data_IF_248896958555
#
_entry.id   IF_248896958555
#
_cell.length_a   1.000
_cell.length_b   1.000
_cell.length_c   1.000
_cell.angle_alpha   90.00
_cell.angle_beta   90.00
_cell.angle_gamma   90.00
#
_symmetry.space_group_name_H-M   'P 1'
#
loop_
_entity.id
_entity.type
_entity.pdbx_description
1 polymer ?
#
# COMPACT_ATOMS: atom_id res chain seq x y z
N UNK A 1 -31.47 -40.27 7.22
CA UNK A 1 -30.63 -38.89 7.78
C UNK A 1 -29.36 -39.16 8.69
N UNK A 2 -28.57 -39.59 8.29
CA UNK A 2 -27.35 -39.73 8.90
C UNK A 2 -27.21 -38.15 9.60
N UNK A 3 -26.79 -38.33 10.87
CA UNK A 3 -26.25 -36.63 11.07
C UNK A 3 -24.53 -36.75 11.40
N UNK A 4 -24.23 -35.63 10.60
CA UNK A 4 -22.88 -35.16 10.34
C UNK A 4 -22.12 -35.43 12.09
N UNK A 5 -20.74 -35.91 12.25
CA UNK A 5 -20.53 -35.77 13.50
C UNK A 5 -19.84 -34.61 13.56
N UNK A 6 -20.34 -33.12 14.50
CA UNK A 6 -20.12 -32.15 15.40
C UNK A 6 -18.51 -32.12 15.41
N UNK A 7 -17.78 -31.68 14.71
CA UNK A 7 -16.49 -31.08 14.48
C UNK A 7 -16.47 -30.05 16.54
N UNK A 8 -16.16 -31.03 17.52
CA UNK A 8 -16.33 -30.21 18.57
C UNK A 8 -14.96 -29.83 19.30
N UNK A 9 -13.54 -30.39 18.40
CA UNK A 9 -12.34 -30.13 18.48
C UNK A 9 -11.48 -28.89 18.83
N UNK A 10 -11.74 -28.06 19.78
CA UNK A 10 -11.06 -26.94 19.91
C UNK A 10 -9.73 -26.99 19.54
N UNK A 11 -9.51 -26.88 18.02
CA UNK A 11 -7.87 -27.20 18.01
C UNK A 11 -7.21 -25.40 18.31
N UNK A 12 -6.16 -25.53 19.43
CA UNK A 12 -5.42 -24.76 19.64
C UNK A 12 -4.22 -23.90 18.55
N UNK A 13 -4.18 -22.73 19.10
CA UNK A 13 -3.64 -21.86 17.77
C UNK A 13 -2.07 -22.84 17.33
N UNK A 14 -1.45 -22.94 18.27
CA UNK A 14 0.26 -23.75 17.51
C UNK A 14 -0.38 -25.29 16.52
N UNK A 15 -1.52 -26.17 17.40
CA UNK A 15 -1.97 -26.83 16.20
C UNK A 15 -2.02 -26.99 15.12
N UNK A 16 -2.57 -25.33 15.11
CA UNK A 16 -3.26 -25.13 13.88
C UNK A 16 -2.05 -24.72 12.88
N UNK A 17 -1.71 -23.88 13.75
CA UNK A 17 0.07 -23.58 12.40
C UNK A 17 0.86 -25.06 11.91
N UNK A 18 0.79 -26.07 13.04
CA UNK A 18 1.54 -26.80 12.48
C UNK A 18 0.74 -27.51 11.30
N UNK A 19 -0.65 -28.00 11.69
CA UNK A 19 -1.45 -28.78 10.88
C UNK A 19 -1.34 -27.23 9.03
N UNK A 20 -1.61 -26.25 9.25
CA UNK A 20 -0.93 -25.28 7.99
C UNK A 20 -0.02 -25.53 7.38
N UNK A 21 0.88 -25.90 8.63
CA UNK A 21 2.78 -25.97 7.77
C UNK A 21 2.98 -27.59 7.07
N UNK A 22 2.25 -28.48 7.70
CA UNK A 22 2.19 -30.14 7.09
C UNK A 22 1.69 -29.90 5.59
N UNK A 23 -0.13 -29.24 5.62
CA UNK A 23 -0.22 -29.04 4.28
C UNK A 23 0.12 -27.84 3.32
N UNK A 24 1.49 -27.21 3.55
CA UNK A 24 2.28 -26.27 3.15
C UNK A 24 1.15 -24.94 2.58
N UNK A 25 0.64 -24.80 3.88
CA UNK A 25 -0.89 -23.59 3.61
C UNK A 25 0.04 -22.28 4.13
N UNK A 26 1.12 -22.27 4.95
CA UNK A 26 1.27 -21.37 5.25
C UNK A 26 2.13 -20.30 4.02
N UNK A 27 2.12 -19.05 4.38
CA UNK A 27 2.64 -18.25 3.12
C UNK A 27 4.40 -18.09 3.44
N UNK A 28 5.32 -19.00 2.87
CA UNK A 28 6.40 -19.10 3.12
C UNK A 28 6.86 -17.19 3.37
N UNK A 29 8.03 -17.44 4.12
CA UNK A 29 9.13 -16.53 4.18
C UNK A 29 9.74 -16.07 3.49
N UNK A 30 9.75 -15.10 2.67
CA UNK A 30 10.33 -14.37 2.03
C UNK A 30 11.46 -13.69 2.37
N UNK A 31 12.72 -13.88 2.04
CA UNK A 31 14.11 -13.73 2.39
C UNK A 31 14.70 -13.00 1.53
N UNK A 32 14.46 -11.73 1.22
CA UNK A 32 14.41 -10.48 0.18
C UNK A 32 14.64 -9.41 0.86
N UNK A 33 16.02 -8.32 1.24
CA UNK A 33 16.29 -7.00 1.52
C UNK A 33 16.88 -6.50 0.40
N UNK A 34 15.52 -5.93 -0.55
CA UNK A 34 16.45 -4.55 -1.70
C UNK A 34 15.92 -3.01 -0.69
N UNK A 35 16.96 -2.87 -0.50
CA UNK A 35 16.71 -1.41 0.11
C UNK A 35 16.17 -0.52 -0.85
N UNK A 36 15.23 0.48 -0.84
CA UNK A 36 13.95 0.63 -1.85
C UNK A 36 14.53 2.29 -1.25
N UNK A 37 14.51 2.93 -0.61
CA UNK A 37 14.82 4.52 -0.11
C UNK A 37 16.56 4.71 0.43
N UNK A 38 16.35 6.19 -0.64
CA UNK A 38 17.21 6.89 -0.80
C UNK A 38 17.22 8.08 0.46
N UNK A 39 17.22 7.84 2.24
CA UNK A 39 17.00 8.87 2.51
C UNK A 39 18.25 10.08 3.13
N UNK A 40 19.14 9.84 2.58
CA UNK A 40 20.71 10.63 2.64
C UNK A 40 20.88 11.54 1.19
N UNK A 41 19.71 12.52 1.48
CA UNK A 41 19.85 13.43 0.15
C UNK A 41 19.20 14.81 1.05
N UNK A 42 19.46 15.70 0.19
CA UNK A 42 19.77 17.56 0.76
C UNK A 42 18.33 17.74 0.35
N UNK A 43 17.05 16.85 -0.14
CA UNK A 43 15.76 17.75 -0.06
C UNK A 43 15.16 18.01 1.24
N UNK A 44 14.21 19.63 1.04
CA UNK A 44 13.41 19.36 2.70
C UNK A 44 13.16 18.23 3.22
N UNK A 45 12.83 17.92 3.93
CA UNK A 45 11.79 16.80 4.58
C UNK A 45 10.53 17.56 5.37
N UNK A 46 9.65 16.82 5.83
CA UNK A 46 8.41 17.67 6.26
C UNK A 46 8.13 16.76 7.46
N UNK A 47 7.15 17.50 8.51
CA UNK A 47 6.94 16.79 9.65
C UNK A 47 6.06 15.59 9.38
N UNK A 48 6.04 14.97 10.86
CA UNK A 48 5.05 13.57 10.54
C UNK A 48 3.96 14.11 10.92
N UNK A 49 2.82 14.29 10.42
CA UNK A 49 1.59 14.27 10.90
C UNK A 49 0.51 13.66 11.40
N UNK A 50 1.29 12.59 11.56
CA UNK A 50 0.29 10.76 12.11
C UNK A 50 0.87 10.56 13.15
N UNK A 51 1.85 11.33 13.68
CA UNK A 51 2.34 10.92 15.00
C UNK A 51 1.41 11.46 15.98
N UNK A 52 1.31 10.72 17.03
CA UNK A 52 0.63 11.22 18.27
C UNK A 52 1.24 12.99 18.77
N UNK A 53 0.39 13.65 18.67
CA UNK A 53 0.54 15.39 18.93
C UNK A 53 -0.20 16.08 18.90
N UNK A 54 0.01 17.56 19.21
CA UNK A 54 -1.27 18.65 19.02
C UNK A 54 -1.34 18.74 17.30
N UNK A 55 -0.57 18.43 16.30
CA UNK A 55 -1.17 18.57 14.82
C UNK A 55 -1.12 17.40 14.22
N UNK A 56 -1.69 15.74 14.90
CA UNK A 56 -2.08 14.51 14.33
C UNK A 56 -3.16 14.83 13.98
N UNK A 57 -2.92 14.69 12.58
CA UNK A 57 -4.11 14.04 11.49
C UNK A 57 -4.27 12.92 11.78
N UNK A 58 -5.61 12.34 11.81
CA UNK A 58 -6.45 11.32 12.03
C UNK A 58 -7.59 10.86 11.06
N UNK A 59 -7.06 9.78 9.66
CA UNK A 59 -8.32 10.09 8.93
C UNK A 59 -9.89 9.57 9.72
N UNK A 60 -10.98 10.07 9.63
CA UNK A 60 -12.24 10.28 9.47
C UNK A 60 -13.40 9.66 8.87
N UNK A 61 -12.72 9.79 7.31
CA UNK A 61 -13.52 9.57 6.06
C UNK A 61 -12.41 9.21 4.89
N UNK A 62 -12.98 8.75 4.05
CA UNK A 62 -11.99 8.81 2.92
C UNK A 62 -11.86 10.01 2.05
N UNK A 63 -10.53 10.13 1.90
CA UNK A 63 -9.88 11.25 0.93
C UNK A 63 -9.54 12.40 1.56
N UNK A 64 -9.06 11.99 2.80
CA UNK A 64 -8.60 12.39 3.86
C UNK A 64 -6.90 12.73 4.60
N UNK A 65 -6.34 11.54 4.18
CA UNK A 65 -5.16 11.15 4.39
C UNK A 65 -4.91 10.16 3.84
N UNK A 66 -3.76 9.84 2.78
CA UNK A 66 -2.99 9.15 1.59
C UNK A 66 -1.74 8.39 2.31
N UNK A 67 -1.00 6.83 2.14
CA UNK A 67 0.08 6.64 2.17
C UNK A 67 0.66 6.53 1.34
N UNK A 68 1.48 6.15 0.98
CA UNK A 68 2.30 6.24 -0.35
C UNK A 68 3.92 5.60 -0.27
N UNK A 69 3.96 4.37 -1.07
CA UNK A 69 5.39 3.71 -1.00
C UNK A 69 5.22 3.17 -2.13
N UNK A 70 6.84 2.69 -2.24
CA UNK A 70 7.22 2.56 -3.47
C UNK A 70 7.64 1.06 -3.25
N UNK A 71 7.12 -0.42 -4.07
CA UNK A 71 7.60 -1.31 -3.85
C UNK A 71 8.25 -1.48 -5.10
N UNK A 72 9.19 -2.99 -5.21
CA UNK A 72 9.53 -3.93 -6.49
C UNK A 72 9.23 -4.80 -6.15
N UNK A 73 8.87 -5.32 -7.98
CA UNK A 73 7.85 -6.59 -7.91
C UNK A 73 8.93 -7.16 -9.04
N UNK A 74 9.88 -8.53 -9.35
CA UNK A 74 10.96 -8.74 -10.15
C UNK A 74 9.96 -9.53 -11.03
N UNK A 75 10.65 -8.75 -12.22
CA UNK A 75 10.47 -10.10 -13.78
C UNK A 75 11.60 -11.12 -14.03
N UNK A 76 11.37 -11.59 -15.12
CA UNK A 76 12.28 -12.32 -15.38
C UNK A 76 13.26 -12.08 -16.05
N UNK A 77 13.12 -10.65 -16.79
CA UNK A 77 13.92 -9.62 -17.70
C UNK A 77 14.42 -8.57 -16.54
N UNK A 78 13.79 -8.02 -15.42
CA UNK A 78 14.74 -6.80 -14.75
C UNK A 78 13.43 -6.96 -13.45
N UNK A 79 13.46 -5.64 -13.04
CA UNK A 79 12.99 -5.44 -11.74
C UNK A 79 11.52 -4.39 -12.46
N UNK A 80 10.68 -4.59 -11.70
CA UNK A 80 9.89 -3.38 -11.95
C UNK A 80 9.26 -2.93 -10.68
N UNK A 81 9.35 -1.49 -10.39
CA UNK A 81 9.16 -0.68 -9.26
C UNK A 81 7.55 -0.04 -9.53
N UNK A 82 7.19 -0.41 -8.50
CA UNK A 82 5.73 -0.23 -7.80
C UNK A 82 5.13 0.55 -7.08
N UNK A 83 5.09 1.95 -7.66
CA UNK A 83 4.32 3.02 -6.58
C UNK A 83 3.09 2.60 -6.61
N UNK A 84 2.44 3.14 -4.93
CA UNK A 84 1.40 2.94 -4.83
C UNK A 84 0.51 4.02 -3.81
N UNK A 85 0.01 4.51 -4.00
CA UNK A 85 -1.06 5.23 -2.51
C UNK A 85 -1.83 4.59 -2.54
N UNK A 86 -2.50 4.78 -1.13
CA UNK A 86 -3.51 3.88 -0.63
C UNK A 86 -4.34 4.97 0.60
N UNK A 87 -5.36 4.89 0.77
CA UNK A 87 -6.19 5.95 1.19
C UNK A 87 -6.55 5.37 2.80
N UNK A 88 -6.31 6.11 3.67
CA UNK A 88 -5.80 5.76 5.14
C UNK A 88 -6.87 4.96 5.98
N UNK A 89 -8.27 5.42 5.52
CA UNK A 89 -9.51 5.15 6.14
C UNK A 89 -9.76 3.86 5.71
N UNK A 90 -10.21 3.83 3.73
CA UNK A 90 -10.55 2.93 3.36
C UNK A 90 -9.86 1.53 2.94
N UNK A 91 -8.89 2.02 3.11
CA UNK A 91 -7.84 0.83 2.40
C UNK A 91 -7.63 0.95 1.03
N UNK A 92 -8.40 1.52 -0.03
CA UNK A 92 -8.41 1.45 -1.34
C UNK A 92 -6.77 2.39 -1.97
N UNK A 93 -6.51 1.53 -2.88
CA UNK A 93 -5.66 1.77 -3.26
C UNK A 93 -6.25 2.97 -4.85
N UNK A 94 -5.99 4.08 -4.06
CA UNK A 94 -6.63 5.49 -5.07
C UNK A 94 -5.81 5.82 -6.26
N UNK A 95 -4.31 5.15 -6.15
CA UNK A 95 -3.39 5.04 -7.41
C UNK A 95 -2.31 4.72 -7.35
N UNK A 96 -2.02 4.20 -8.64
CA UNK A 96 -0.82 2.95 -8.15
C UNK A 96 -0.26 3.44 -9.94
N UNK A 97 1.40 3.11 -10.41
CA UNK A 97 1.98 3.23 -11.71
C UNK A 97 3.39 2.76 -11.49
N UNK A 98 3.42 1.73 -12.77
CA UNK A 98 4.60 0.84 -12.31
C UNK A 98 5.34 1.19 -13.88
N UNK A 99 6.82 1.26 -13.33
CA UNK A 99 7.90 1.54 -13.93
C UNK A 99 8.95 0.70 -13.69
N UNK A 100 10.04 0.96 -14.77
CA UNK A 100 11.32 0.10 -14.84
C UNK A 100 12.58 0.91 -13.86
N UNK A 101 12.10 1.87 -13.47
CA UNK A 101 13.24 2.64 -12.54
C UNK A 101 12.49 3.42 -11.05
N UNK A 102 13.01 4.02 -10.36
CA UNK A 102 12.62 4.84 -9.12
C UNK A 102 13.31 5.96 -9.60
N UNK A 103 12.64 6.51 -10.57
CA UNK A 103 12.21 8.15 -11.12
C UNK A 103 10.70 8.56 -10.10
N UNK A 104 11.50 9.91 -9.83
CA UNK A 104 10.25 10.95 -9.38
C UNK A 104 8.70 10.73 -10.70
N UNK A 105 9.02 10.83 -11.32
CA UNK A 105 8.17 10.83 -12.57
C UNK A 105 6.96 9.45 -12.25
N UNK A 106 7.57 8.40 -11.76
CA UNK A 106 6.80 7.51 -11.46
C UNK A 106 5.70 7.57 -10.30
N UNK A 107 6.02 7.97 -9.05
CA UNK A 107 5.32 8.83 -7.56
C UNK A 107 4.53 9.89 -8.46
N UNK A 108 4.46 10.58 -9.47
CA UNK A 108 3.61 11.75 -9.57
C UNK A 108 2.60 10.92 -10.66
N UNK A 109 2.94 9.79 -11.55
CA UNK A 109 2.12 8.93 -12.61
C UNK A 109 0.99 8.70 -11.26
N UNK A 110 1.50 7.99 -9.94
CA UNK A 110 0.41 7.55 -9.58
C UNK A 110 -0.58 8.53 -8.22
N UNK A 111 0.13 9.41 -8.08
CA UNK A 111 -0.53 10.55 -7.65
C UNK A 111 -1.59 11.33 -8.36
N UNK A 112 -1.23 11.36 -9.80
CA UNK A 112 -1.48 11.90 -10.80
C UNK A 112 -3.06 11.32 -11.22
N UNK A 113 -3.33 9.70 -11.34
CA UNK A 113 -4.19 8.97 -11.73
C UNK A 113 -5.12 8.82 -9.95
N UNK A 114 -4.60 9.07 -8.85
CA UNK A 114 -5.46 9.55 -7.69
C UNK A 114 -6.42 10.49 -7.63
N UNK A 115 -5.68 11.66 -7.68
CA UNK A 115 -6.17 13.07 -7.74
C UNK A 115 -7.41 13.36 -9.05
N UNK A 116 -6.98 12.31 -10.22
CA UNK A 116 -7.99 12.19 -11.30
C UNK A 116 -9.09 11.63 -10.55
N UNK A 117 -9.14 10.98 -10.04
CA UNK A 117 -10.30 10.10 -9.34
C UNK A 117 -10.98 10.23 -8.08
N UNK A 118 -10.02 11.67 -7.85
CA UNK A 118 -10.55 12.41 -6.42
C UNK A 118 -11.65 13.24 -6.43
N UNK A 119 -12.68 12.81 -5.44
CA UNK A 119 -14.64 13.19 -5.52
C UNK A 119 -15.14 14.41 -4.51
N UNK A 120 -13.80 14.50 -3.32
CA UNK A 120 -14.11 15.79 -2.31
C UNK A 120 -12.91 16.51 -2.46
N UNK A 121 -13.20 17.98 -1.79
CA UNK A 121 -12.44 18.59 -1.98
C UNK A 121 -11.70 19.45 -0.21
N UNK A 122 -12.40 17.97 -0.19
CA UNK A 122 -11.28 18.38 2.08
C UNK A 122 -9.75 18.21 1.94
N UNK A 123 -9.79 18.79 2.63
CA UNK A 123 -7.89 18.85 2.87
C UNK A 123 -7.37 17.79 3.12
N UNK A 124 -5.94 17.34 2.22
CA UNK A 124 -5.68 15.98 1.92
C UNK A 124 -4.67 16.20 2.72
N UNK A 125 -4.09 15.18 3.57
CA UNK A 125 -2.28 14.82 3.86
C UNK A 125 -2.07 13.63 3.29
N UNK A 126 -0.82 13.49 2.80
CA UNK A 126 -0.20 12.73 2.03
C UNK A 126 0.94 12.48 2.77
N UNK A 127 1.30 10.85 3.16
CA UNK A 127 2.01 10.41 4.23
C UNK A 127 3.13 9.64 3.15
N UNK A 128 4.47 9.13 3.43
CA UNK A 128 5.20 8.80 2.92
C UNK A 128 6.82 8.69 3.97
N UNK A 129 7.50 7.58 3.18
CA UNK A 129 8.78 7.58 3.54
C UNK A 129 9.71 8.59 3.11
N UNK A 130 10.79 9.30 3.58
CA UNK A 130 11.70 9.99 2.81
C UNK A 130 12.17 9.88 2.05
N UNK A 131 12.29 9.13 0.99
CA UNK A 131 12.45 8.80 -0.25
C UNK A 131 12.41 9.62 -0.82
N UNK A 132 13.93 10.04 -1.56
CA UNK A 132 14.22 10.86 -2.65
C UNK A 132 13.37 11.44 -3.69
N UNK A 133 12.24 10.69 -4.02
CA UNK A 133 11.41 10.47 -5.28
C UNK A 133 10.50 11.33 -4.31
N UNK A 134 10.26 11.30 -3.33
CA UNK A 134 8.79 12.40 -2.58
C UNK A 134 9.14 13.74 -1.87
N UNK A 135 10.66 13.65 -1.90
CA UNK A 135 11.40 14.66 -1.22
C UNK A 135 11.49 15.69 -2.47
N UNK A 136 11.27 15.14 -3.72
CA UNK A 136 11.55 15.99 -4.80
C UNK A 136 11.41 17.34 -4.81
N UNK A 137 11.46 18.32 -5.46
CA UNK A 137 11.00 19.95 -6.04
C UNK A 137 9.89 19.94 -6.80
N UNK A 138 9.96 18.32 -7.88
CA UNK A 138 8.87 18.15 -8.60
C UNK A 138 7.93 17.72 -8.08
N UNK A 139 7.65 16.86 -7.27
CA UNK A 139 6.48 15.99 -6.80
C UNK A 139 6.32 17.18 -5.39
N UNK A 140 6.84 17.68 -4.83
CA UNK A 140 6.67 19.26 -3.82
C UNK A 140 5.72 19.91 -4.74
N UNK A 141 6.08 20.41 -6.11
CA UNK A 141 5.24 21.53 -6.76
C UNK A 141 3.77 21.02 -7.31
N UNK A 142 4.08 19.57 -7.44
CA UNK A 142 2.68 18.83 -7.77
C UNK A 142 1.66 18.81 -6.51
N UNK A 143 2.21 18.80 -5.04
CA UNK A 143 1.71 19.12 -3.94
C UNK A 143 0.94 20.49 -3.84
N UNK A 144 1.74 21.50 -3.88
CA UNK A 144 1.28 22.67 -3.57
C UNK A 144 0.13 23.18 -4.81
N UNK A 145 0.35 22.56 -5.93
CA UNK A 145 -1.00 22.73 -6.87
C UNK A 145 -1.88 22.16 -6.29
N UNK A 146 -2.13 21.07 -5.72
CA UNK A 146 -3.44 20.85 -5.03
C UNK A 146 -3.62 20.90 -4.07
N UNK A 147 -3.14 21.95 -3.01
CA UNK A 147 -2.97 22.24 -1.21
C UNK A 147 -2.79 21.12 -0.77
N UNK A 148 -2.55 19.83 -0.91
CA UNK A 148 -2.11 18.69 -0.36
C UNK A 148 -0.48 18.92 0.88
N UNK A 149 -0.88 18.93 1.93
CA UNK A 149 -0.22 19.12 2.84
C UNK A 149 0.72 17.79 3.33
N UNK A 150 1.71 17.88 3.21
CA UNK A 150 3.11 16.75 2.86
C UNK A 150 3.31 16.19 4.43
N UNK A 151 2.96 14.78 4.79
CA UNK A 151 3.73 14.46 5.67
C UNK A 151 5.06 12.99 5.59
N UNK A 152 5.95 12.97 6.71
CA UNK A 152 6.53 11.98 5.91
C UNK A 152 7.38 11.69 7.46
N UNK A 153 8.14 10.29 7.40
CA UNK A 153 7.48 9.67 8.68
C UNK A 153 9.53 10.18 9.50
N UNK A 154 9.74 10.01 10.35
CA UNK A 154 10.77 10.46 11.32
C UNK A 154 11.74 9.83 10.90
N UNK A 155 11.99 8.75 10.18
CA UNK A 155 13.28 8.48 9.48
C UNK A 155 13.84 6.87 10.25
N UNK A 156 13.18 6.73 10.95
CA UNK A 156 14.12 5.47 12.22
C UNK A 156 12.95 4.46 12.42
N UNK A 157 11.85 4.77 12.45
CA UNK A 157 10.93 3.63 12.79
C UNK A 157 10.07 3.53 11.33
N UNK A 158 10.22 2.25 10.99
CA UNK A 158 9.64 1.76 9.74
C UNK A 158 7.81 1.11 10.14
N UNK A 159 7.32 1.05 11.17
CA UNK A 159 5.86 1.54 11.72
C UNK A 159 5.14 2.55 11.02
N UNK A 160 5.84 3.68 11.50
CA UNK A 160 4.75 5.08 10.97
C UNK A 160 4.78 4.79 9.32
N UNK A 161 5.04 3.77 8.63
CA UNK A 161 4.38 3.54 7.08
C UNK A 161 3.96 2.29 7.04
N UNK A 162 3.94 1.70 8.50
CA UNK A 162 2.87 0.09 8.38
C UNK A 162 1.69 -0.27 7.67
N UNK A 163 0.88 0.88 7.06
CA UNK A 163 -0.17 0.96 6.15
C UNK A 163 0.17 0.57 4.90
N UNK A 164 0.89 1.09 4.53
CA UNK A 164 1.35 1.36 3.26
C UNK A 164 2.24 0.17 2.89
N UNK A 165 3.47 -0.21 3.59
CA UNK A 165 3.92 -1.56 3.32
C UNK A 165 2.73 -2.61 3.98
N UNK A 166 2.05 -2.72 4.95
CA UNK A 166 0.94 -4.12 4.90
C UNK A 166 0.49 -4.27 3.71
N UNK A 167 -0.18 -3.11 3.05
CA UNK A 167 -0.73 -3.27 1.73
C UNK A 167 -0.12 -4.31 0.29
N UNK A 168 1.55 -3.34 0.72
CA UNK A 168 2.76 -3.92 -0.73
C UNK A 168 2.32 -5.19 -0.42
N UNK A 169 2.99 -5.53 1.07
CA UNK A 169 2.81 -7.08 1.91
C UNK A 169 1.54 -8.28 1.19
N UNK A 170 0.33 -7.44 1.23
CA UNK A 170 -1.01 -8.12 0.85
C UNK A 170 -0.87 -8.19 -0.93
N UNK A 171 -0.37 -7.25 -1.61
CA UNK A 171 -0.16 -7.61 -3.18
C UNK A 171 0.75 -8.70 -3.38
N UNK A 172 1.78 -8.95 -2.44
CA UNK A 172 2.80 -9.54 -3.12
C UNK A 172 2.51 -11.10 -2.43
N UNK A 173 1.49 -11.50 -1.51
CA UNK A 173 1.73 -12.60 -0.95
C UNK A 173 0.65 -13.18 -1.56
N UNK A 174 -0.98 -12.19 -1.81
CA UNK A 174 -1.87 -12.81 -1.85
C UNK A 174 -2.24 -12.99 -3.30
N UNK A 175 -1.85 -12.00 -4.34
CA UNK A 175 -1.91 -11.75 -5.62
C UNK A 175 -0.82 -11.53 -6.62
N UNK A 176 0.56 -11.25 -6.38
CA UNK A 176 1.30 -11.24 -7.26
C UNK A 176 2.13 -13.04 -7.12
N UNK A 177 1.84 -14.00 -7.24
CA UNK A 177 2.09 -14.80 -6.54
C UNK A 177 2.98 -15.90 -7.75
N UNK A 178 3.05 -14.90 -8.90
CA UNK A 178 3.95 -15.89 -10.30
C UNK A 178 4.82 -14.30 -10.63
N UNK A 179 5.77 -14.68 -11.09
CA UNK A 179 6.97 -13.54 -11.52
C UNK A 179 6.41 -13.26 -13.16
N UNK A 180 6.40 -12.30 -13.86
CA UNK A 180 5.95 -11.84 -14.61
C UNK A 180 7.32 -11.67 -15.97
N UNK A 181 7.44 -12.35 -16.85
CA UNK A 181 7.67 -12.18 -17.96
C UNK A 181 8.59 -10.66 -18.22
N UNK A 182 8.28 -9.53 -18.07
CA UNK A 182 8.23 -8.33 -18.54
C UNK A 182 7.53 -7.36 -17.90
N UNK A 183 8.26 -6.20 -17.76
CA UNK A 183 7.01 -5.07 -17.73
C UNK A 183 5.60 -5.08 -17.92
N UNK A 184 5.41 -5.27 -19.00
CA UNK A 184 4.51 -5.33 -19.67
C UNK A 184 3.45 -5.92 -18.95
N UNK A 185 3.83 -7.17 -18.71
CA UNK A 185 2.90 -8.29 -17.62
C UNK A 185 2.79 -8.05 -16.67
N UNK A 186 4.34 -7.49 -16.07
CA UNK A 186 4.11 -7.02 -14.03
C UNK A 186 2.85 -5.68 -14.17
N UNK A 187 2.63 -4.77 -15.61
CA UNK A 187 1.66 -3.91 -15.34
C UNK A 187 -0.07 -4.73 -15.38
N UNK A 188 -0.03 -5.08 -16.08
CA UNK A 188 -1.17 -6.21 -16.25
C UNK A 188 -1.71 -6.95 -14.96
N UNK A 189 -0.57 -7.55 -14.52
CA UNK A 189 -0.80 -8.05 -13.08
C UNK A 189 -1.07 -6.98 -12.31
N UNK A 190 -0.30 -6.01 -12.04
CA UNK A 190 -0.82 -4.84 -10.70
C UNK A 190 -1.98 -4.25 -10.73
N UNK A 191 -2.14 -3.66 -12.10
CA UNK A 191 -3.88 -3.25 -12.56
C UNK A 191 -4.75 -4.19 -12.22
N UNK A 192 -4.54 -5.39 -12.54
CA UNK A 192 -5.88 -6.97 -12.61
C UNK A 192 -5.69 -6.63 -10.49
N UNK A 193 -4.37 -6.85 -10.20
CA UNK A 193 -4.37 -7.21 -8.69
C UNK A 193 -5.14 -6.15 -7.81
N UNK A 194 -4.90 -4.76 -7.96
CA UNK A 194 -5.58 -3.88 -7.69
C UNK A 194 -7.14 -3.52 -7.24
N UNK A 195 -7.60 -4.07 -8.76
CA UNK A 195 -8.68 -3.77 -9.00
C UNK A 195 -9.56 -5.30 -8.13
N UNK A 196 -8.98 -6.24 -8.01
CA UNK A 196 -9.43 -7.94 -7.06
C UNK A 196 -9.19 -6.67 -5.59
N UNK A 197 -8.28 -6.49 -5.36
CA UNK A 197 -8.07 -5.95 -4.26
C UNK A 197 -8.81 -5.25 -3.77
N UNK A 198 -9.25 -3.55 -4.64
CA UNK A 198 -10.12 -2.80 -4.57
C UNK A 198 -11.42 -3.25 -3.89
N UNK A 199 -12.44 -4.44 -4.85
CA UNK A 199 -13.75 -4.61 -4.98
C UNK A 199 -14.11 -5.55 -4.64
N UNK A 200 -12.95 -6.55 -4.73
CA UNK A 200 -13.42 -8.32 -4.16
C UNK A 200 -13.33 -8.89 -3.06
N UNK A 201 -11.66 -8.04 -2.25
CA UNK A 201 -10.67 -8.30 -1.46
C UNK A 201 -11.87 -7.92 0.15
N UNK A 202 -12.19 -8.66 0.78
CA UNK A 202 -12.94 -8.41 2.35
C UNK A 202 -11.70 -7.74 3.35
N UNK A 203 -11.87 -6.66 3.98
CA UNK A 203 -11.07 -6.69 4.92
C UNK A 203 -11.51 -6.85 6.57
N UNK A 204 -10.44 -7.57 7.04
CA UNK A 204 -11.04 -7.39 8.78
C UNK A 204 -11.81 -6.07 9.88
N UNK A 205 -10.36 -5.46 9.24
CA UNK A 205 -10.07 -4.21 9.92
C UNK A 205 -11.50 -2.94 9.17
N UNK A 206 -12.32 -3.66 8.48
CA UNK A 206 -13.33 -2.27 8.02
C UNK A 206 -14.86 -3.79 8.25
N UNK A 207 -14.53 -4.27 9.15
CA UNK A 207 -15.72 -5.16 9.52
C UNK A 207 -15.99 -6.04 8.40
N UNK A 208 -15.06 -6.85 7.32
CA UNK A 208 -15.15 -7.46 6.56
C UNK A 208 -15.90 -6.92 4.89
N UNK A 209 -15.90 -5.69 4.83
CA UNK A 209 -15.94 -4.60 3.43
C UNK A 209 -14.77 -4.59 2.64
N UNK A 210 -15.26 -4.40 1.59
CA UNK A 210 -14.17 -4.18 0.68
C UNK A 210 -13.81 -2.99 0.70
N UNK A 211 -12.40 -2.32 0.60
CA UNK A 211 -12.55 -1.05 0.29
C UNK A 211 -12.83 0.19 -0.78
N UNK A 212 -13.38 -0.53 -1.57
CA UNK A 212 -14.28 0.38 -2.56
C UNK A 212 -15.17 0.64 -2.05
N UNK A 213 -16.42 -0.19 -1.43
CA UNK A 213 -17.09 -0.02 -0.79
C UNK A 213 -17.51 0.64 0.45
N UNK A 214 -16.15 0.78 1.01
CA UNK A 214 -15.96 1.76 2.51
C UNK A 214 -15.97 3.00 1.78
N UNK A 215 -15.09 3.15 0.86
CA UNK A 215 -14.57 4.34 0.05
C UNK A 215 -15.46 5.51 -0.77
N UNK A 216 -16.69 4.60 -1.18
CA UNK A 216 -17.90 4.79 -1.84
C UNK A 216 -19.01 5.34 -0.61
N UNK A 217 -18.31 5.30 0.66
CA UNK A 217 -20.04 5.17 1.78
C UNK A 217 -19.69 6.70 1.98
N UNK A 218 -19.47 7.76 1.32
CA UNK A 218 -19.15 9.00 1.64
C UNK A 218 -20.43 9.68 1.31
#
# INVERSE_FOLDING_TARGET
MQAEPELTQTVGRDRLFDILRDHRQLVPRKRAYHKTTDSHHRFRRHPNRLKPGPDQVTATGPEQVWVADITYFPTEQSVAYVSLITDAFSRKIVGHHVHESLRTESVIKAMTKALRHRKTDQSLVHHSDRGSQYCSDLYQRLHAKHGIRCSMTDGYDCYQNALAERINGILKTEFLLHRPKNLIEARRMIDESVEIYNHKRPHMALKYKTPDAVHRAL
#
